data_IF_193825609093
#
_entry.id   IF_193825609093
#
_cell.length_a   1.000
_cell.length_b   1.000
_cell.length_c   1.000
_cell.angle_alpha   90.00
_cell.angle_beta   90.00
_cell.angle_gamma   90.00
#
_symmetry.space_group_name_H-M   'P 1'
#
loop_
_entity.id
_entity.type
_entity.pdbx_description
1 polymer ?
#
# COMPACT_ATOMS: atom_id res chain seq x y z
N UNK A 1 14.67 8.70 19.76
CA UNK A 1 13.54 8.81 19.31
C UNK A 1 14.21 7.26 18.24
N UNK A 2 13.37 6.82 18.33
CA UNK A 2 13.73 5.65 17.41
C UNK A 2 12.56 5.45 15.92
N UNK A 3 11.35 6.46 15.94
CA UNK A 3 10.75 6.31 14.66
C UNK A 3 10.22 7.79 14.42
N UNK A 4 9.64 8.16 13.46
CA UNK A 4 9.29 9.53 13.23
C UNK A 4 8.01 9.36 11.84
N UNK A 5 7.87 10.46 10.81
CA UNK A 5 7.28 10.45 10.44
C UNK A 5 7.66 10.89 8.72
N UNK A 6 7.16 10.60 8.02
CA UNK A 6 7.72 11.05 6.43
C UNK A 6 6.26 11.05 5.66
N UNK A 7 6.63 11.87 4.96
CA UNK A 7 5.90 12.33 3.58
C UNK A 7 5.62 10.84 2.36
N UNK A 8 5.05 10.11 2.28
CA UNK A 8 5.44 9.22 1.69
C UNK A 8 4.48 9.18 0.14
N UNK A 9 4.28 9.63 -0.47
CA UNK A 9 4.08 10.33 -1.34
C UNK A 9 5.29 11.28 -2.27
N UNK A 10 5.72 12.09 -1.24
CA UNK A 10 7.06 13.02 -1.33
C UNK A 10 8.17 11.88 -1.88
N UNK A 11 8.31 10.83 -0.79
CA UNK A 11 9.54 9.75 -0.49
C UNK A 11 9.57 9.23 -2.15
N UNK A 12 8.25 8.85 -2.22
CA UNK A 12 8.27 7.57 -3.68
C UNK A 12 8.37 8.61 -5.27
N UNK A 13 8.24 10.28 -5.03
CA UNK A 13 8.60 10.93 -5.82
C UNK A 13 10.16 10.74 -5.86
N UNK A 14 10.99 11.13 -4.55
CA UNK A 14 12.05 11.60 -4.80
C UNK A 14 13.08 9.96 -5.28
N UNK A 15 12.55 9.29 -4.84
CA UNK A 15 12.89 7.65 -5.35
C UNK A 15 12.86 7.49 -7.15
N UNK A 16 11.78 7.87 -7.46
CA UNK A 16 11.24 7.41 -8.98
C UNK A 16 12.42 8.93 -9.88
N UNK A 17 12.44 10.26 -9.53
CA UNK A 17 13.59 10.81 -9.70
C UNK A 17 14.78 10.60 -9.48
N UNK A 18 15.42 10.28 -8.36
CA UNK A 18 16.88 9.19 -8.69
C UNK A 18 17.22 8.67 -9.72
N UNK A 19 15.97 7.49 -9.68
CA UNK A 19 15.64 6.58 -10.37
C UNK A 19 15.87 6.84 -12.43
N UNK A 20 15.30 7.86 -12.74
CA UNK A 20 14.75 8.89 -13.52
C UNK A 20 16.60 9.71 -13.78
N UNK A 21 17.29 10.18 -13.11
CA UNK A 21 18.80 10.47 -12.88
C UNK A 21 19.45 10.19 -12.74
N UNK A 22 19.56 8.80 -12.57
CA UNK A 22 20.41 7.46 -13.32
C UNK A 22 20.15 6.51 -14.35
N UNK A 23 19.32 7.08 -14.82
CA UNK A 23 19.21 6.21 -16.69
C UNK A 23 18.01 5.65 -16.66
N UNK A 24 16.92 5.46 -15.47
CA UNK A 24 15.61 4.95 -15.67
C UNK A 24 14.69 5.93 -15.80
N UNK A 25 13.49 4.95 -16.90
CA UNK A 25 12.70 5.54 -17.51
C UNK A 25 11.31 5.12 -17.35
N UNK A 26 10.87 5.71 -16.48
CA UNK A 26 9.46 6.30 -15.97
C UNK A 26 7.97 6.13 -17.10
N UNK A 27 7.45 5.12 -17.30
CA UNK A 27 6.31 4.94 -18.28
C UNK A 27 5.25 5.01 -18.01
N UNK A 28 4.69 6.38 -17.37
CA UNK A 28 3.08 6.52 -16.83
C UNK A 28 2.12 6.33 -18.48
N UNK A 29 1.06 5.72 -17.51
CA UNK A 29 0.06 5.39 -18.57
C UNK A 29 -0.17 4.18 -19.57
N UNK A 30 1.13 2.79 -18.77
CA UNK A 30 1.63 2.13 -19.60
C UNK A 30 1.05 0.71 -18.73
N UNK A 31 0.29 0.18 -19.09
CA UNK A 31 -0.79 -0.63 -18.85
C UNK A 31 -0.03 -2.48 -19.02
N UNK A 32 0.80 -3.36 -18.33
CA UNK A 32 1.08 -4.33 -18.98
C UNK A 32 -0.38 -5.29 -19.69
N UNK A 33 -0.60 -5.84 -20.67
CA UNK A 33 -1.30 -6.54 -20.92
C UNK A 33 -1.29 -7.83 -21.02
N UNK A 34 -0.25 -8.22 -21.40
CA UNK A 34 0.31 -10.33 -21.23
C UNK A 34 1.60 -10.10 -21.09
N UNK A 35 2.02 -11.41 -21.23
CA UNK A 35 3.64 -11.60 -21.25
C UNK A 35 3.72 -13.16 -22.16
N UNK A 36 4.33 -13.29 -23.14
CA UNK A 36 4.82 -14.04 -23.67
C UNK A 36 6.15 -14.98 -22.78
N UNK A 37 5.87 -16.25 -22.52
CA UNK A 37 6.97 -17.05 -21.97
C UNK A 37 7.10 -18.23 -22.60
N UNK A 38 8.35 -18.83 -22.98
CA UNK A 38 8.81 -19.78 -23.57
C UNK A 38 9.89 -19.99 -22.84
N UNK A 39 10.39 -21.60 -22.55
CA UNK A 39 11.46 -21.88 -22.04
C UNK A 39 11.74 -21.92 -20.78
N UNK A 40 10.56 -21.17 -20.24
CA UNK A 40 10.81 -20.93 -18.00
C UNK A 40 11.29 -19.75 -18.18
N UNK A 41 11.23 -18.49 -19.33
CA UNK A 41 11.46 -17.31 -19.25
C UNK A 41 10.78 -16.57 -20.04
N UNK A 42 10.25 -14.84 -19.65
CA UNK A 42 9.78 -13.83 -20.19
C UNK A 42 10.49 -13.25 -21.31
N UNK A 43 9.89 -13.74 -22.23
CA UNK A 43 10.79 -13.14 -24.06
C UNK A 43 9.98 -11.76 -24.40
N UNK A 44 8.70 -11.35 -24.32
CA UNK A 44 8.49 -10.16 -24.18
C UNK A 44 7.25 -9.60 -23.46
N UNK A 45 6.88 -8.51 -22.83
CA UNK A 45 6.27 -7.91 -22.43
C UNK A 45 5.14 -7.37 -23.12
N UNK A 46 3.82 -7.22 -23.30
CA UNK A 46 3.18 -6.72 -24.17
C UNK A 46 2.92 -5.02 -22.98
N UNK A 47 2.71 -4.06 -23.59
CA UNK A 47 1.82 -3.20 -23.09
C UNK A 47 0.90 -2.09 -24.05
N UNK A 48 -0.02 -1.21 -23.30
CA UNK A 48 -1.29 -0.61 -24.19
C UNK A 48 -0.22 0.17 -24.78
N UNK A 49 1.33 -0.11 -24.98
CA UNK A 49 1.83 1.22 -25.42
C UNK A 49 2.81 0.22 -26.22
N UNK A 50 2.95 -0.82 -26.65
CA UNK A 50 4.39 -1.50 -27.56
C UNK A 50 4.85 -2.64 -26.63
N UNK A 51 5.63 -3.22 -27.35
CA UNK A 51 6.11 -4.31 -26.77
C UNK A 51 7.32 -4.05 -25.81
N UNK A 52 7.64 -4.89 -24.67
CA UNK A 52 9.18 -4.85 -24.00
C UNK A 52 9.86 -6.04 -24.28
N UNK A 53 11.04 -6.28 -24.76
CA UNK A 53 11.93 -7.56 -24.58
C UNK A 53 13.12 -7.31 -23.23
N UNK A 54 12.75 -7.50 -22.34
CA UNK A 54 13.05 -7.81 -20.48
C UNK A 54 14.22 -8.67 -20.52
N UNK A 55 15.44 -8.51 -19.99
CA UNK A 55 16.35 -9.10 -19.57
C UNK A 55 15.71 -9.76 -17.99
N UNK A 56 15.12 -8.94 -17.51
CA UNK A 56 14.96 -9.58 -16.11
C UNK A 56 13.13 -8.49 -16.12
N UNK A 57 12.31 -9.36 -15.31
CA UNK A 57 10.89 -8.65 -14.86
C UNK A 57 10.95 -8.69 -13.36
N UNK A 58 10.55 -7.58 -12.67
CA UNK A 58 10.51 -7.47 -11.37
C UNK A 58 8.62 -7.07 -10.98
N UNK A 59 8.26 -7.91 -10.67
CA UNK A 59 7.13 -8.19 -10.18
C UNK A 59 6.21 -6.94 -8.83
N UNK A 60 6.24 -5.69 -9.01
CA UNK A 60 5.99 -4.63 -7.69
C UNK A 60 4.74 -4.14 -8.29
N UNK A 61 3.83 -4.95 -8.76
CA UNK A 61 2.67 -4.60 -9.06
C UNK A 61 1.24 -4.11 -8.01
N UNK A 62 1.63 -4.11 -6.66
CA UNK A 62 0.40 -4.15 -5.48
C UNK A 62 -0.53 -4.78 -5.79
N UNK A 63 -2.10 -4.77 -5.69
CA UNK A 63 -3.09 -5.35 -5.53
C UNK A 63 -3.58 -6.09 -7.10
N UNK A 64 -2.20 -5.97 -7.87
CA UNK A 64 -2.46 -6.53 -9.70
C UNK A 64 -1.10 -7.27 -9.58
N UNK A 65 -0.89 -7.76 -8.58
CA UNK A 65 0.66 -8.74 -8.05
C UNK A 65 0.47 -9.84 -8.68
N UNK A 66 -0.87 -10.65 -8.20
CA UNK A 66 -1.07 -12.02 -9.03
C UNK A 66 -1.51 -11.62 -9.82
N UNK A 67 -2.03 -10.59 -10.62
CA UNK A 67 -2.61 -10.93 -12.44
C UNK A 67 -1.57 -11.02 -13.33
N UNK A 68 -0.57 -10.29 -12.76
CA UNK A 68 0.93 -10.15 -13.49
C UNK A 68 1.47 -11.73 -13.27
N UNK A 69 1.59 -12.48 -11.64
CA UNK A 69 2.07 -13.73 -12.04
C UNK A 69 1.60 -14.32 -12.62
N UNK A 70 0.06 -14.57 -12.94
CA UNK A 70 -0.65 -15.39 -13.61
C UNK A 70 -0.40 -14.95 -15.39
N UNK A 71 -0.31 -13.72 -15.57
CA UNK A 71 0.33 -13.37 -17.06
C UNK A 71 1.63 -14.38 -17.46
N UNK A 72 2.66 -14.51 -16.70
CA UNK A 72 4.17 -14.43 -16.13
C UNK A 72 3.97 -16.50 -16.20
N UNK A 73 2.67 -16.83 -15.99
CA UNK A 73 2.81 -18.55 -15.62
C UNK A 73 3.44 -19.05 -14.23
N UNK A 74 3.34 -17.60 -13.40
CA UNK A 74 4.35 -18.07 -12.03
C UNK A 74 3.46 -17.89 -10.88
N UNK A 75 2.23 -18.13 -10.58
CA UNK A 75 1.15 -17.66 -9.99
C UNK A 75 1.05 -18.90 -9.06
N UNK A 76 1.51 -18.51 -7.68
CA UNK A 76 1.99 -19.35 -6.08
C UNK A 76 0.90 -18.92 -5.20
N UNK A 77 0.80 -17.50 -5.41
CA UNK A 77 -0.15 -16.76 -4.10
C UNK A 77 -1.21 -15.97 -4.78
N UNK A 78 -2.26 -15.68 -3.65
CA UNK A 78 -3.19 -15.06 -4.13
C UNK A 78 -3.25 -13.97 -3.25
N UNK A 79 -3.85 -12.49 -4.04
CA UNK A 79 -3.93 -11.53 -3.59
C UNK A 79 -5.66 -10.99 -2.87
N UNK A 80 -5.82 -10.96 -1.55
CA UNK A 80 -6.89 -10.55 -1.24
C UNK A 80 -6.83 -9.19 -0.93
N UNK A 81 -7.46 -8.21 -1.53
CA UNK A 81 -7.76 -6.66 -1.39
C UNK A 81 -8.17 -6.23 0.05
N UNK A 82 -7.55 -5.55 0.76
CA UNK A 82 -8.46 -5.10 2.15
C UNK A 82 -8.55 -3.35 1.75
N UNK A 83 -9.19 -3.12 2.39
CA UNK A 83 -9.34 -1.08 2.14
C UNK A 83 -9.07 -0.48 3.37
N UNK A 84 -8.59 0.54 3.33
CA UNK A 84 -8.37 1.44 4.61
C UNK A 84 -8.50 2.66 4.69
N UNK A 85 -9.69 3.42 5.13
CA UNK A 85 -9.58 4.85 5.76
C UNK A 85 -9.38 5.04 6.50
N UNK A 86 -8.11 6.85 6.13
CA UNK A 86 -7.86 7.56 6.91
C UNK A 86 -8.50 8.88 6.67
N UNK A 87 -8.76 9.71 7.47
CA UNK A 87 -9.26 10.66 7.78
C UNK A 87 -7.76 11.91 7.75
N UNK A 88 -7.52 12.72 7.47
CA UNK A 88 -7.16 14.27 7.71
C UNK A 88 -7.39 15.49 8.14
N UNK A 89 -6.99 15.58 9.56
CA UNK A 89 -8.05 17.11 10.32
C UNK A 89 -7.10 17.97 10.28
N UNK A 90 -7.88 19.53 10.26
CA UNK A 90 -7.45 20.39 10.23
C UNK A 90 -6.06 20.86 11.28
N UNK A 91 -5.06 21.95 10.74
CA UNK A 91 -3.94 21.93 11.28
C UNK A 91 -3.96 22.57 13.05
N UNK A 92 -5.63 22.61 13.08
CA UNK A 92 -5.99 23.06 14.98
C UNK A 92 -6.06 22.15 15.57
N UNK A 93 -6.18 20.84 15.27
CA UNK A 93 -5.96 19.37 16.18
C UNK A 93 -4.61 18.74 16.03
N UNK A 94 -3.61 19.57 14.86
CA UNK A 94 -2.09 18.71 14.93
C UNK A 94 -1.76 19.58 16.33
N UNK A 95 -1.90 20.23 17.49
CA UNK A 95 -1.50 20.86 18.81
C UNK A 95 -1.95 20.13 19.57
N UNK A 96 -2.74 19.19 19.39
CA UNK A 96 -3.03 18.29 20.14
C UNK A 96 -2.28 16.90 20.56
N UNK A 97 -1.44 16.48 19.62
CA UNK A 97 -0.51 15.38 19.64
C UNK A 97 0.76 15.76 18.86
N UNK A 98 2.16 15.68 19.27
CA UNK A 98 3.27 15.91 18.35
C UNK A 98 4.13 14.51 18.01
N UNK A 99 3.42 13.15 17.88
CA UNK A 99 3.58 11.95 17.35
C UNK A 99 2.78 11.07 17.42
N UNK A 100 3.18 9.66 17.45
CA UNK A 100 2.25 8.47 17.01
C UNK A 100 1.81 8.26 17.83
N UNK A 101 0.47 7.83 18.35
CA UNK A 101 -0.40 6.89 19.06
C UNK A 101 -1.18 5.64 18.45
N UNK A 102 -1.42 4.73 19.30
CA UNK A 102 -2.27 3.64 18.80
C UNK A 102 -2.91 2.92 19.92
N UNK A 103 -3.63 2.36 19.74
CA UNK A 103 -4.21 1.64 21.19
C UNK A 103 -3.70 0.24 20.81
N UNK A 104 -3.31 -0.38 21.90
CA UNK A 104 -2.49 -2.01 21.73
C UNK A 104 -4.06 -2.41 21.91
N UNK A 105 -4.34 -3.51 21.05
CA UNK A 105 -5.17 -4.62 21.26
C UNK A 105 -4.71 -5.69 21.87
N UNK A 106 -5.15 -5.74 23.04
CA UNK A 106 -4.57 -6.95 23.78
C UNK A 106 -5.30 -8.76 23.86
N UNK A 107 -6.19 -8.36 22.89
CA UNK A 107 -6.93 -9.48 21.85
C UNK A 107 -6.60 -10.41 21.17
N UNK A 108 -6.02 -11.05 21.12
CA UNK A 108 -4.89 -11.93 19.80
C UNK A 108 -5.62 -12.59 18.76
N UNK A 109 -6.49 -12.31 18.53
CA UNK A 109 -8.02 -12.85 18.06
C UNK A 109 -8.40 -11.88 16.86
N UNK A 110 -8.10 -11.03 16.50
CA UNK A 110 -8.24 -10.11 15.26
C UNK A 110 -6.79 -10.33 14.21
N UNK A 111 -6.30 -11.32 13.34
CA UNK A 111 -5.15 -11.50 13.09
C UNK A 111 -5.28 -10.54 11.85
N UNK A 112 -5.97 -9.64 11.28
CA UNK A 112 -6.45 -9.33 9.90
C UNK A 112 -6.43 -7.12 10.24
N UNK A 113 -6.30 -6.96 11.74
CA UNK A 113 -6.64 -5.57 12.19
C UNK A 113 -5.43 -5.20 12.78
N UNK A 114 -4.64 -4.20 12.05
CA UNK A 114 -3.74 -3.18 12.28
C UNK A 114 -3.82 -2.21 13.19
N UNK A 115 -5.42 -1.91 13.76
CA UNK A 115 -5.33 -0.99 14.81
C UNK A 115 -5.89 0.58 14.47
N UNK A 116 -5.19 0.51 13.44
CA UNK A 116 -5.02 2.08 13.29
C UNK A 116 -4.69 2.64 13.83
N UNK A 117 -4.69 3.85 13.79
CA UNK A 117 -3.92 5.10 14.76
C UNK A 117 -4.35 6.80 14.53
N UNK A 118 -3.34 7.52 15.56
CA UNK A 118 -2.93 8.72 15.09
C UNK A 118 -2.22 9.39 14.89
N UNK A 119 -1.30 9.76 13.82
CA UNK A 119 -0.26 10.42 13.33
C UNK A 119 -0.04 11.91 13.41
N UNK A 120 0.80 12.72 14.02
CA UNK A 120 0.82 14.07 13.75
C UNK A 120 1.56 13.26 12.46
N UNK A 121 1.46 14.70 11.01
CA UNK A 121 2.07 14.01 9.53
C UNK A 121 2.79 15.36 9.69
N UNK A 122 3.81 15.82 8.51
CA UNK A 122 4.80 16.45 8.16
C UNK A 122 4.69 17.89 8.00
N UNK A 123 3.05 18.32 7.83
CA UNK A 123 2.25 19.45 7.42
C UNK A 123 1.53 19.79 8.55
N UNK A 124 2.16 19.34 10.10
CA UNK A 124 1.19 19.54 11.08
C UNK A 124 -0.56 19.26 11.28
N UNK A 125 -0.78 18.18 10.57
CA UNK A 125 -2.20 17.78 10.57
C UNK A 125 -2.17 16.66 11.36
N UNK A 126 -3.10 16.25 12.02
CA UNK A 126 -3.55 14.67 12.05
C UNK A 126 -4.17 14.22 11.29
N UNK A 127 -3.00 13.21 11.03
CA UNK A 127 -4.06 11.43 10.51
C UNK A 127 -4.43 11.29 11.70
N UNK A 128 -5.99 10.33 11.19
CA UNK A 128 -6.65 9.54 11.67
C UNK A 128 -7.12 8.29 11.29
N UNK A 129 -6.67 6.68 11.96
CA UNK A 129 -7.19 5.82 10.76
C UNK A 129 -5.83 5.01 10.42
N UNK A 130 -5.75 3.65 9.85
CA UNK A 130 -6.90 3.23 9.13
C UNK A 130 -7.58 2.52 9.92
N UNK A 131 -8.88 1.97 9.00
CA UNK A 131 -9.64 0.77 9.57
C UNK A 131 -8.98 -0.11 8.46
N UNK A 132 -9.57 -1.93 8.43
CA UNK A 132 -9.25 -2.20 7.92
C UNK A 132 -10.62 -3.37 7.36
N UNK A 133 -11.03 -3.58 5.96
CA UNK A 133 -12.18 -3.85 5.31
C UNK A 133 -11.80 -4.46 4.45
N UNK A 134 -11.75 -5.98 4.21
CA UNK A 134 -12.32 -6.71 3.60
C UNK A 134 -13.23 -6.52 1.75
N UNK A 135 -12.21 -6.56 0.62
CA UNK A 135 -13.04 -6.34 -0.48
C UNK A 135 -12.43 -7.82 -1.96
N UNK A 136 -13.11 -7.78 -2.53
CA UNK A 136 -13.03 -8.14 -3.77
C UNK A 136 -12.39 -6.88 -5.03
N UNK A 137 -12.42 -5.95 -4.83
CA UNK A 137 -12.33 -5.22 -5.64
C UNK A 137 -11.04 -4.55 -5.52
N UNK A 138 -10.22 -4.41 -6.29
CA UNK A 138 -8.89 -4.20 -6.32
C UNK A 138 -8.68 -2.64 -6.32
N UNK A 139 -9.66 -1.84 -7.21
CA UNK A 139 -9.55 -0.59 -7.25
C UNK A 139 -10.72 0.51 -6.50
N UNK A 140 -11.39 -0.54 -5.62
CA UNK A 140 -12.60 0.22 -4.37
C UNK A 140 -12.08 1.01 -3.50
N UNK A 141 -11.59 2.61 -4.11
CA UNK A 141 -11.39 3.46 -2.77
C UNK A 141 -12.60 4.23 -2.94
N UNK A 142 -13.68 3.65 -2.87
CA UNK A 142 -14.58 4.69 -1.86
C UNK A 142 -14.79 5.03 -0.11
N UNK A 143 -14.54 5.84 -0.20
CA UNK A 143 -14.87 6.48 1.48
C UNK A 143 -16.71 6.22 1.66
N UNK A 144 -16.73 4.86 2.83
CA UNK A 144 -17.77 5.07 3.18
C UNK A 144 -17.76 6.03 4.82
N UNK A 145 -19.17 6.25 5.35
CA UNK A 145 -19.61 7.32 6.61
C UNK A 145 -19.09 6.43 7.83
N UNK A 146 -19.55 5.36 7.88
CA UNK A 146 -19.60 3.96 8.99
C UNK A 146 -18.07 4.08 8.93
N UNK A 147 -17.26 4.12 8.06
CA UNK A 147 -15.70 3.45 8.59
C UNK A 147 -15.31 4.74 8.85
N UNK A 148 -15.49 5.89 8.67
CA UNK A 148 -14.88 6.56 9.21
C UNK A 148 -15.40 6.96 10.75
N UNK A 149 -16.54 6.99 11.51
CA UNK A 149 -17.23 7.33 12.43
C UNK A 149 -16.78 5.81 13.10
N UNK A 150 -16.33 4.79 12.60
CA UNK A 150 -15.99 3.36 13.56
C UNK A 150 -14.54 3.88 13.61
N UNK A 151 -13.07 4.35 12.83
CA UNK A 151 -12.40 4.80 13.16
C UNK A 151 -12.21 6.07 14.66
N UNK A 152 -13.29 7.24 14.29
CA UNK A 152 -12.90 7.99 15.27
C UNK A 152 -13.56 7.51 16.77
N UNK A 153 -14.76 6.79 16.63
CA UNK A 153 -15.27 6.05 17.75
C UNK A 153 -13.87 5.36 18.72
N UNK A 154 -13.17 4.62 17.77
CA UNK A 154 -11.70 3.78 18.04
C UNK A 154 -10.68 4.95 18.62
N UNK A 155 -10.40 5.45 17.94
CA UNK A 155 -9.57 6.80 18.42
C UNK A 155 -9.49 7.59 19.55
N UNK A 156 -10.97 8.14 19.74
CA UNK A 156 -11.17 9.21 21.06
C UNK A 156 -11.32 8.07 22.39
N UNK A 157 -11.00 6.53 22.22
CA UNK A 157 -10.29 6.15 23.62
C UNK A 157 -8.98 6.58 23.63
N UNK A 158 -7.98 6.86 23.05
CA UNK A 158 -6.52 7.72 22.79
C UNK A 158 -6.92 8.90 23.03
N UNK A 159 -7.33 9.51 22.61
CA UNK A 159 -7.54 10.68 22.31
C UNK A 159 -9.25 11.57 22.20
N UNK A 160 -9.50 11.90 23.44
CA UNK A 160 -11.13 11.87 23.30
C UNK A 160 -11.38 13.42 23.09
N UNK A 161 -10.56 14.22 22.91
CA UNK A 161 -11.00 15.88 22.08
C UNK A 161 -10.95 15.20 20.54
N UNK A 162 -10.57 14.53 20.13
CA UNK A 162 -11.15 14.60 18.26
C UNK A 162 -12.25 14.74 18.30
N UNK A 163 -12.68 15.41 16.87
CA UNK A 163 -13.99 15.67 16.12
C UNK A 163 -13.78 15.33 14.68
N UNK A 164 -14.72 14.93 14.55
CA UNK A 164 -14.90 14.65 13.12
C UNK A 164 -15.56 15.84 12.36
N UNK A 165 -15.71 17.34 13.25
CA UNK A 165 -15.47 18.59 12.21
C UNK A 165 -14.54 18.66 12.27
N UNK A 166 -13.33 18.10 12.88
CA UNK A 166 -12.12 18.94 12.40
C UNK A 166 -11.27 18.13 10.92
N UNK A 167 -12.16 17.14 10.16
CA UNK A 167 -11.95 16.70 8.90
C UNK A 167 -12.02 17.31 8.26
N UNK A 168 -11.00 17.73 7.06
CA UNK A 168 -10.72 18.50 6.00
C UNK A 168 -10.37 17.76 5.09
N UNK A 169 -10.17 16.52 4.95
CA UNK A 169 -9.71 15.83 4.03
C UNK A 169 -10.23 13.92 4.26
N UNK A 170 -10.54 13.42 3.64
CA UNK A 170 -10.69 11.66 3.98
C UNK A 170 -10.36 11.00 2.73
N UNK A 171 -9.48 9.97 2.76
CA UNK A 171 -9.07 8.93 1.77
C UNK A 171 -9.22 7.78 1.84
N UNK A 172 -9.68 6.36 0.81
CA UNK A 172 -9.34 4.57 0.86
C UNK A 172 -8.25 4.62 0.34
N UNK A 173 -7.36 3.48 0.73
CA UNK A 173 -6.31 2.81 -0.23
C UNK A 173 -6.43 1.70 -0.08
N UNK A 174 -6.70 0.55 -1.23
CA UNK A 174 -6.45 -0.84 -1.24
C UNK A 174 -5.47 -1.15 -0.47
N UNK A 175 -4.78 -2.50 0.46
CA UNK A 175 -3.57 -2.71 0.47
C UNK A 175 -4.04 -4.23 -0.37
N UNK A 176 -2.60 -4.59 -0.74
CA UNK A 176 -2.55 -6.17 -1.25
C UNK A 176 -1.98 -7.42 0.21
N UNK A 177 -2.36 -7.50 0.51
CA UNK A 177 -2.08 -8.40 1.42
C UNK A 177 -1.83 -9.88 0.78
N UNK A 178 -1.37 -10.95 1.36
CA UNK A 178 -1.67 -12.80 0.47
C UNK A 178 -2.49 -12.92 1.66
N UNK A 179 -2.85 -14.36 1.71
CA UNK A 179 -3.60 -14.85 3.11
C UNK A 179 -2.84 -15.22 4.12
N UNK A 180 -1.13 -15.62 3.60
CA UNK A 180 0.06 -15.76 4.84
C UNK A 180 -0.21 -14.17 5.69
N UNK A 181 -0.20 -13.01 4.84
CA UNK A 181 -0.14 -11.61 5.93
C UNK A 181 1.83 -11.07 5.94
N UNK A 182 2.22 -11.91 4.78
CA UNK A 182 3.63 -11.45 4.40
C UNK A 182 3.92 -11.20 3.37
N UNK A 183 5.32 -10.34 3.28
CA UNK A 183 5.77 -10.03 1.89
C UNK A 183 6.39 -11.65 1.42
N UNK A 184 6.53 -11.56 0.07
CA UNK A 184 6.59 -11.90 -1.05
C UNK A 184 7.87 -11.40 -1.79
N UNK A 185 9.06 -11.39 -1.68
CA UNK A 185 10.34 -11.39 -1.88
C UNK A 185 11.09 -12.03 -2.49
N UNK A 186 11.05 -12.81 -3.97
CA UNK A 186 11.47 -13.82 -3.80
C UNK A 186 11.48 -14.02 -5.82
N UNK A 187 12.51 -15.25 -6.16
CA UNK A 187 12.63 -15.25 -7.51
C UNK A 187 11.54 -15.78 -7.79
N UNK A 188 10.92 -15.94 -9.10
CA UNK A 188 9.80 -16.95 -9.89
C UNK A 188 9.97 -18.20 -9.40
N UNK A 189 8.95 -18.83 -9.53
CA UNK A 189 8.95 -20.45 -8.87
C UNK A 189 9.48 -21.34 -10.60
N UNK A 190 9.00 -20.80 -11.32
CA UNK A 190 9.16 -21.15 -12.86
C UNK A 190 9.28 -20.32 -13.70
N UNK A 191 9.16 -19.18 -13.52
CA UNK A 191 9.58 -18.23 -14.46
C UNK A 191 11.10 -17.58 -14.09
N UNK A 192 12.01 -17.61 -14.72
CA UNK A 192 13.62 -17.75 -14.21
C UNK A 192 13.56 -16.55 -14.17
N UNK A 193 13.60 -15.79 -15.10
CA UNK A 193 13.73 -14.43 -14.98
C UNK A 193 12.60 -13.01 -14.48
N UNK A 194 11.78 -13.39 -13.84
CA UNK A 194 11.29 -13.04 -12.67
C UNK A 194 11.44 -12.90 -11.15
N UNK A 195 11.28 -11.68 -10.92
CA UNK A 195 11.11 -11.59 -9.04
C UNK A 195 9.95 -10.82 -8.82
N UNK A 196 9.04 -11.35 -7.77
CA UNK A 196 8.09 -11.03 -6.91
C UNK A 196 8.75 -10.42 -5.72
N UNK A 197 7.58 -8.85 -6.08
CA UNK A 197 7.95 -7.90 -5.00
C UNK A 197 6.38 -7.89 -4.96
N UNK A 198 5.59 -8.93 -3.79
CA UNK A 198 4.06 -9.02 -3.60
C UNK A 198 3.84 -9.31 -2.29
N UNK A 199 2.71 -9.06 -1.72
CA UNK A 199 2.23 -9.38 -0.41
C UNK A 199 2.02 -7.57 0.27
N UNK A 200 2.74 -7.01 0.05
CA UNK A 200 3.62 -5.70 0.97
C UNK A 200 2.41 -4.73 0.54
N UNK A 201 2.19 -4.75 2.48
CA UNK A 201 1.22 -3.88 3.05
C UNK A 201 2.02 -3.12 4.20
N UNK A 202 1.72 -1.94 5.53
CA UNK A 202 2.39 -2.21 6.27
C UNK A 202 2.88 -2.51 6.77
N UNK A 203 4.41 -2.63 7.09
CA UNK A 203 5.39 -2.00 7.27
C UNK A 203 5.96 -1.67 6.06
N UNK A 204 5.61 -1.96 5.01
CA UNK A 204 6.47 -2.23 3.13
C UNK A 204 7.08 -0.80 3.30
N UNK A 205 6.60 0.69 3.49
CA UNK A 205 7.08 1.71 3.52
C UNK A 205 8.38 1.71 3.72
N UNK A 206 8.23 1.87 5.29
CA UNK A 206 9.19 1.53 6.09
C UNK A 206 10.89 0.54 5.56
N UNK A 207 10.40 -0.35 4.79
CA UNK A 207 11.27 -1.44 4.81
C UNK A 207 11.61 -1.14 3.11
N UNK A 208 11.41 -0.07 2.37
CA UNK A 208 11.51 0.22 1.08
C UNK A 208 13.01 0.91 0.94
N UNK A 209 13.31 1.39 1.57
CA UNK A 209 15.07 1.92 1.95
C UNK A 209 16.05 0.28 1.60
#
# INVERSE_FOLDING_TARGET
>A
PSSGCVCPYGLTIAYAENAVQNGAEVALNTAVVSMEVADGKIQSVETNRGTLYPRLVVNAAGVFSEDVAEMAGDRFFSIHPRRGTNSILDKKAGAFMHSIASIKELTANKAHSKGGGILHTVHDNLLVGPDAIETYEKENTETHRESIENVFKKQKKTMPKLSERDIITYFTGVRAPTFEEDFIIEPGRKTKNLIHCAGIQSPGLTTAP
#
